data_IF_015722229270
#
_entry.id   IF_015722229270
#
_cell.length_a   1.000
_cell.length_b   1.000
_cell.length_c   1.000
_cell.angle_alpha   90.00
_cell.angle_beta   90.00
_cell.angle_gamma   90.00
#
_symmetry.space_group_name_H-M   'P 1'
#
loop_
_entity.id
_entity.type
_entity.pdbx_description
1 polymer ?
#
# COMPACT_ATOMS: atom_id res chain seq x y z
N UNK A 1 6.34 -15.25 -0.37
CA UNK A 1 4.89 -14.95 -0.21
C UNK A 1 5.08 -14.11 -1.58
N UNK A 2 4.11 -14.46 -2.20
CA UNK A 2 3.77 -13.62 -3.59
C UNK A 2 2.75 -12.28 -3.53
N UNK A 3 2.90 -11.11 -4.19
CA UNK A 3 2.05 -10.23 -4.61
C UNK A 3 1.26 -10.46 -5.73
N UNK A 4 0.37 -10.37 -6.03
CA UNK A 4 -0.12 -10.16 -7.31
C UNK A 4 -0.30 -8.59 -7.14
N UNK A 5 0.05 -7.84 -8.51
CA UNK A 5 -0.81 -6.57 -9.08
C UNK A 5 -0.88 -7.05 -10.54
N UNK A 6 -2.09 -6.71 -10.77
CA UNK A 6 -2.76 -6.49 -11.87
C UNK A 6 -3.09 -4.80 -12.27
N UNK A 7 -2.24 -4.42 -13.24
CA UNK A 7 -2.69 -3.39 -13.71
C UNK A 7 -3.18 -2.95 -15.15
N UNK A 8 -4.77 -2.25 -14.86
CA UNK A 8 -5.45 -1.91 -16.35
C UNK A 8 -4.82 -1.03 -16.87
N UNK A 9 -5.30 -1.10 -18.33
CA UNK A 9 -4.69 0.24 -18.92
C UNK A 9 -5.82 1.12 -19.50
N UNK A 10 -6.95 0.52 -19.34
CA UNK A 10 -8.44 1.23 -19.32
C UNK A 10 -9.29 1.78 -18.28
N UNK A 11 -10.05 3.06 -18.73
CA UNK A 11 -10.71 3.32 -17.41
C UNK A 11 -11.73 3.05 -17.23
N UNK A 12 -12.04 1.87 -15.82
CA UNK A 12 -12.92 1.05 -15.52
C UNK A 12 -13.01 1.95 -13.99
N UNK A 13 -12.31 2.37 -13.69
CA UNK A 13 -12.42 2.85 -12.63
C UNK A 13 -13.15 4.03 -11.72
N UNK A 14 -14.04 4.82 -12.90
CA UNK A 14 -15.03 5.36 -12.18
C UNK A 14 -16.59 4.57 -12.26
N UNK A 15 -16.58 3.20 -13.09
CA UNK A 15 -17.69 2.47 -12.90
C UNK A 15 -17.42 1.52 -11.17
N UNK A 16 -16.23 0.70 -10.93
CA UNK A 16 -15.80 0.14 -9.63
C UNK A 16 -16.46 1.33 -8.76
N UNK A 17 -15.71 2.59 -8.74
CA UNK A 17 -15.93 3.34 -7.61
C UNK A 17 -17.22 3.52 -7.00
N UNK A 18 -17.98 3.92 -8.49
CA UNK A 18 -19.63 3.97 -8.17
C UNK A 18 -20.43 2.75 -7.80
N UNK A 19 -19.89 1.73 -8.06
CA UNK A 19 -20.79 0.48 -7.59
C UNK A 19 -19.89 -0.32 -6.41
N UNK A 20 -18.76 0.34 -6.24
CA UNK A 20 -18.35 -0.56 -5.18
C UNK A 20 -18.76 -1.77 -4.57
N UNK A 21 -19.06 -2.62 -3.28
CA UNK A 21 -18.81 -3.57 -3.38
C UNK A 21 -20.49 -4.65 -4.18
N UNK A 22 -20.90 -3.61 -4.62
CA UNK A 22 -22.00 -4.10 -6.13
C UNK A 22 -21.35 -4.40 -7.30
N UNK A 23 -19.92 -3.97 -7.59
CA UNK A 23 -19.73 -4.13 -8.69
C UNK A 23 -19.00 -6.19 -8.71
N UNK A 24 -19.73 -6.43 -10.36
CA UNK A 24 -19.75 -8.14 -10.97
C UNK A 24 -18.50 -8.72 -10.25
N UNK A 25 -17.08 -7.81 -10.51
CA UNK A 25 -16.21 -8.15 -10.68
C UNK A 25 -14.70 -7.93 -9.56
N UNK A 26 -14.82 -6.80 -9.23
CA UNK A 26 -14.39 -6.54 -7.83
C UNK A 26 -14.80 -6.00 -6.54
N UNK A 27 -15.99 -6.64 -6.45
CA UNK A 27 -17.24 -6.33 -5.70
C UNK A 27 -16.56 -7.18 -4.30
N UNK A 28 -16.69 -8.40 -4.02
CA UNK A 28 -16.01 -9.15 -3.49
C UNK A 28 -14.26 -8.73 -2.76
N UNK A 29 -13.73 -8.28 -3.49
CA UNK A 29 -12.59 -7.48 -3.21
C UNK A 29 -12.31 -6.35 -2.60
N UNK A 30 -13.65 -5.62 -2.79
CA UNK A 30 -13.66 -4.13 -1.77
C UNK A 30 -14.23 -4.36 -0.67
N UNK A 31 -15.34 -5.68 -0.86
CA UNK A 31 -15.69 -6.09 0.68
C UNK A 31 -15.13 -6.95 1.21
N UNK A 32 -14.17 -7.58 1.12
CA UNK A 32 -13.07 -7.94 1.78
C UNK A 32 -11.71 -7.25 2.46
N UNK A 33 -11.53 -6.13 1.51
CA UNK A 33 -10.60 -5.26 1.45
C UNK A 33 -10.37 -4.28 1.68
N UNK A 34 -9.33 -3.33 1.03
CA UNK A 34 -8.89 -2.06 0.76
C UNK A 34 -9.20 -1.38 -0.72
N UNK A 35 -9.73 -0.05 -0.52
CA UNK A 35 -9.82 0.73 -2.01
C UNK A 35 -9.00 2.00 -1.25
N UNK A 36 -8.20 2.40 -2.42
CA UNK A 36 -7.86 3.97 -2.16
C UNK A 36 -7.44 4.26 -3.55
N UNK A 37 -7.55 6.06 -4.00
CA UNK A 37 -7.08 6.24 -4.73
C UNK A 37 -5.64 7.02 -5.03
N UNK A 38 -4.98 6.28 -5.94
CA UNK A 38 -3.04 6.54 -5.74
C UNK A 38 -3.05 7.67 -6.96
N UNK A 39 -2.12 8.41 -6.69
CA UNK A 39 -1.76 10.00 -7.04
C UNK A 39 -0.44 9.74 -7.24
N UNK A 40 0.04 10.32 -8.87
CA UNK A 40 1.48 9.91 -8.84
C UNK A 40 2.26 11.14 -9.48
N UNK A 41 3.38 11.20 -9.70
CA UNK A 41 3.64 12.44 -10.15
C UNK A 41 3.37 12.90 -11.16
N UNK A 42 3.01 14.29 -11.41
CA UNK A 42 2.59 14.90 -13.06
C UNK A 42 3.84 14.93 -14.40
N UNK A 43 4.93 14.21 -13.81
CA UNK A 43 5.60 13.96 -15.20
C UNK A 43 5.88 12.33 -15.40
N UNK A 44 4.55 11.56 -14.44
CA UNK A 44 5.41 9.80 -14.78
C UNK A 44 3.74 9.66 -14.82
N UNK A 45 3.39 8.62 -15.77
CA UNK A 45 2.27 7.93 -15.67
C UNK A 45 1.77 6.99 -14.72
N UNK A 46 0.73 6.67 -14.32
CA UNK A 46 0.10 5.39 -13.60
C UNK A 46 0.76 4.32 -14.06
N UNK A 47 1.01 4.13 -15.24
CA UNK A 47 1.67 2.73 -15.63
C UNK A 47 3.17 2.61 -15.57
N UNK A 48 3.88 3.55 -15.44
CA UNK A 48 5.38 3.60 -15.36
C UNK A 48 5.28 3.94 -13.97
N UNK A 49 4.94 4.31 -12.91
CA UNK A 49 5.36 4.40 -11.66
C UNK A 49 4.94 2.88 -10.79
N UNK A 50 3.79 2.66 -11.54
CA UNK A 50 3.66 1.12 -11.40
C UNK A 50 4.23 0.43 -11.16
N UNK A 51 4.80 0.19 -12.41
CA UNK A 51 5.66 -0.68 -12.94
C UNK A 51 7.53 -0.81 -12.41
N UNK A 52 8.02 0.65 -12.51
CA UNK A 52 8.98 0.75 -11.86
C UNK A 52 8.70 0.37 -10.37
N UNK A 53 7.66 0.89 -9.44
CA UNK A 53 7.61 0.52 -7.85
C UNK A 53 7.39 -1.78 -8.12
N UNK A 54 6.86 -2.09 -8.85
CA UNK A 54 6.92 -3.51 -9.04
C UNK A 54 7.96 -4.02 -8.89
N UNK A 55 8.88 -3.27 -10.27
CA UNK A 55 10.57 -4.00 -10.84
C UNK A 55 11.46 -3.24 -9.62
N UNK A 56 10.99 -2.48 -8.87
CA UNK A 56 12.10 -2.37 -7.80
C UNK A 56 11.73 -3.22 -6.36
N UNK A 57 10.60 -3.70 -6.02
CA UNK A 57 10.66 -4.94 -5.30
C UNK A 57 10.92 -6.43 -6.06
N UNK A 58 11.23 -6.69 -7.02
CA UNK A 58 12.04 -7.41 -7.45
C UNK A 58 10.83 -8.90 -7.17
N UNK A 59 11.51 -9.99 -7.29
CA UNK A 59 10.65 -11.40 -7.44
C UNK A 59 9.52 -11.79 -6.77
N UNK A 60 9.20 -10.91 -5.79
CA UNK A 60 8.22 -11.19 -4.64
C UNK A 60 7.08 -10.79 -5.06
N UNK A 61 7.12 -9.96 -6.52
CA UNK A 61 5.76 -8.74 -6.65
C UNK A 61 5.65 -10.00 -8.30
N UNK A 62 3.96 -9.85 -8.67
CA UNK A 62 4.11 -10.91 -10.29
C UNK A 62 3.17 -9.78 -10.33
N UNK A 63 4.24 -8.63 -11.44
CA UNK A 63 2.75 -7.53 -12.11
C UNK A 63 2.23 -8.39 -13.73
N UNK A 64 0.99 -8.18 -13.30
CA UNK A 64 0.04 -8.64 -14.90
C UNK A 64 -0.76 -7.19 -15.39
N UNK A 65 0.14 -6.81 -16.82
CA UNK A 65 -0.65 -5.63 -17.00
C UNK A 65 -1.98 -6.26 -18.51
N UNK A 66 -2.52 -5.15 -18.24
CA UNK A 66 -3.85 -5.75 -19.55
C UNK A 66 -4.35 -4.78 -19.69
N UNK A 67 -4.17 -4.64 -21.31
CA UNK A 67 -5.17 -4.02 -22.13
C UNK A 67 -6.14 -4.10 -22.31
N UNK A 68 -7.47 -2.84 -21.80
CA UNK A 68 -8.63 -2.84 -22.21
C UNK A 68 -9.47 -3.62 -21.14
N UNK A 69 -10.68 -3.70 -20.64
CA UNK A 69 -11.31 -3.27 -19.70
C UNK A 69 -11.37 -5.19 -18.68
N UNK A 70 -11.88 -4.98 -17.94
CA UNK A 70 -11.70 -5.65 -16.82
C UNK A 70 -12.52 -7.52 -17.06
N UNK A 71 -11.58 -8.48 -17.39
CA UNK A 71 -11.99 -9.70 -18.32
C UNK A 71 -13.48 -9.99 -17.27
N UNK A 72 -14.45 -10.83 -17.73
CA UNK A 72 -15.86 -11.27 -17.01
C UNK A 72 -15.36 -12.66 -16.49
N UNK A 73 -13.99 -12.98 -16.42
CA UNK A 73 -13.75 -14.55 -15.73
C UNK A 73 -12.27 -14.18 -14.79
N UNK A 74 -12.17 -12.94 -14.67
CA UNK A 74 -10.67 -12.36 -13.72
C UNK A 74 -11.89 -12.15 -11.99
N UNK A 75 -12.87 -12.29 -11.65
CA UNK A 75 -13.38 -12.48 -10.75
C UNK A 75 -13.34 -14.06 -10.11
N UNK A 76 -13.36 -14.56 -10.75
CA UNK A 76 -13.45 -15.85 -10.24
C UNK A 76 -11.73 -16.10 -10.13
N UNK A 77 -10.73 -15.67 -10.98
CA UNK A 77 -9.34 -15.96 -10.66
C UNK A 77 -8.69 -15.08 -9.10
N UNK A 78 -9.50 -13.96 -9.51
CA UNK A 78 -9.10 -12.79 -7.76
C UNK A 78 -10.02 -13.56 -6.89
N UNK A 79 -10.64 -14.15 -6.55
CA UNK A 79 -11.21 -14.28 -5.68
C UNK A 79 -10.40 -15.87 -5.10
N UNK A 80 -10.27 -16.56 -6.06
CA UNK A 80 -9.02 -17.79 -5.80
C UNK A 80 -7.70 -17.54 -5.06
N UNK A 81 -7.38 -16.38 -6.18
CA UNK A 81 -5.89 -15.80 -5.24
C UNK A 81 -5.80 -14.92 -4.23
N UNK A 82 -7.06 -13.93 -3.91
CA UNK A 82 -6.97 -13.12 -2.46
C UNK A 82 -7.70 -14.15 -1.32
N UNK A 83 -7.63 -15.43 -1.42
CA UNK A 83 -7.97 -16.30 -0.26
C UNK A 83 -6.46 -17.22 0.20
N UNK A 84 -5.36 -16.97 -0.94
CA UNK A 84 -3.94 -17.99 -0.47
C UNK A 84 -3.29 -16.85 -0.55
N UNK A 85 -3.43 -15.30 -1.37
CA UNK A 85 -1.65 -14.26 -1.79
C UNK A 85 -2.59 -13.32 -1.49
N UNK A 86 -1.86 -12.33 -1.39
CA UNK A 86 -2.31 -10.32 -1.84
C UNK A 86 -1.73 -10.29 -3.27
N UNK A 87 -3.44 -9.73 -3.60
CA UNK A 87 -3.63 -9.29 -4.71
C UNK A 87 -3.96 -7.85 -4.65
N UNK A 88 -3.68 -7.08 -5.97
CA UNK A 88 -3.92 -5.33 -5.77
C UNK A 88 -4.42 -5.26 -7.17
N UNK A 89 -5.52 -4.60 -7.47
CA UNK A 89 -5.76 -4.49 -8.66
C UNK A 89 -5.74 -2.56 -8.84
N UNK A 90 -4.98 -2.59 -9.89
CA UNK A 90 -5.05 -0.93 -10.35
C UNK A 90 -5.42 -0.63 -11.80
N UNK A 91 -6.29 0.47 -11.38
CA UNK A 91 -7.67 0.71 -12.70
C UNK A 91 -7.16 2.19 -12.69
N UNK A 92 -6.51 2.70 -13.93
CA UNK A 92 -6.72 4.11 -14.19
C UNK A 92 -7.51 4.82 -14.41
N UNK A 93 -8.00 5.78 -13.58
CA UNK A 93 -8.89 7.50 -13.79
C UNK A 93 -8.75 8.58 -14.57
N UNK A 94 -7.18 8.80 -14.66
CA UNK A 94 -6.56 9.41 -15.43
C UNK A 94 -5.18 9.02 -15.95
N UNK A 95 -4.13 10.11 -16.61
CA UNK A 95 -2.77 9.22 -17.08
C UNK A 95 -2.12 9.49 -15.26
N UNK A 96 -2.34 10.69 -14.19
CA UNK A 96 -1.76 10.28 -13.13
C UNK A 96 -2.60 9.95 -12.19
N UNK A 97 -4.05 9.51 -12.19
CA UNK A 97 -4.75 9.28 -11.01
C UNK A 97 -5.39 7.73 -11.19
N UNK A 98 -5.34 6.71 -9.97
CA UNK A 98 -6.00 5.36 -10.36
C UNK A 98 -6.83 5.05 -9.08
N UNK A 99 -7.51 4.06 -9.29
CA UNK A 99 -8.55 3.32 -8.14
C UNK A 99 -7.15 2.15 -7.37
N UNK A 100 -7.05 2.01 -6.61
CA UNK A 100 -6.28 0.51 -6.08
C UNK A 100 -7.22 0.01 -5.56
N UNK A 101 -7.37 -1.42 -5.86
CA UNK A 101 -8.12 -2.09 -4.81
C UNK A 101 -7.76 -3.59 -4.39
N UNK A 102 -7.70 -3.84 -2.90
CA UNK A 102 -6.33 -4.50 -2.52
C UNK A 102 -7.42 -5.94 -1.31
N UNK A 103 -6.68 -6.43 -1.66
CA UNK A 103 -7.21 -7.83 -0.61
C UNK A 103 -6.40 -9.04 -0.72
N UNK A 104 -6.74 -9.69 0.27
CA UNK A 104 -5.64 -11.31 0.40
C UNK A 104 -5.48 -11.56 1.96
N UNK A 105 -5.04 -12.86 2.23
CA UNK A 105 -4.61 -13.31 3.84
C UNK A 105 -3.65 -12.19 4.65
N UNK A 106 -3.98 -11.75 5.25
CA UNK A 106 -3.09 -10.67 6.29
C UNK A 106 -3.04 -9.86 5.51
N UNK A 107 -3.77 -9.02 4.54
CA UNK A 107 -4.34 -7.54 4.26
C UNK A 107 -5.44 -7.26 5.35
N UNK A 108 -5.57 -6.24 6.30
CA UNK A 108 -6.35 -5.45 6.93
C UNK A 108 -7.16 -4.98 5.98
N UNK A 109 -8.61 -5.07 6.21
CA UNK A 109 -9.70 -4.41 5.89
C UNK A 109 -9.49 -2.83 6.38
N UNK A 110 -9.42 -2.14 5.86
CA UNK A 110 -8.76 -1.04 5.89
C UNK A 110 -9.91 -0.01 6.11
N UNK A 111 -11.16 -0.47 4.49
CA UNK A 111 -11.81 0.31 3.86
C UNK A 111 -11.54 0.81 3.11
N UNK A 112 -12.72 2.35 2.54
CA UNK A 112 -11.58 3.41 1.49
C UNK A 112 -10.43 3.48 2.23
N UNK A 113 -9.34 3.75 1.93
CA UNK A 113 -8.05 4.41 2.16
C UNK A 113 -8.45 6.13 1.46
N UNK A 114 -7.97 6.83 2.30
CA UNK A 114 -7.73 8.15 1.69
C UNK A 114 -6.65 8.20 0.57
N UNK A 115 -6.20 9.29 -0.43
CA UNK A 115 -5.67 9.44 -1.37
C UNK A 115 -3.69 8.40 -0.75
N UNK A 116 -4.14 7.86 -1.82
CA UNK A 116 -2.49 7.00 -1.78
C UNK A 116 -1.34 7.65 -2.91
N UNK A 117 -0.45 7.77 -2.42
CA UNK A 117 0.96 8.24 -2.94
C UNK A 117 1.79 6.69 -3.79
N UNK A 118 2.91 6.65 -4.58
CA UNK A 118 3.43 5.71 -4.76
C UNK A 118 4.31 5.14 -4.07
N UNK A 119 5.01 5.93 -2.80
CA UNK A 119 5.37 5.36 -1.48
C UNK A 119 4.76 4.75 -0.61
N UNK A 120 3.44 5.06 -0.23
CA UNK A 120 2.31 4.20 0.37
C UNK A 120 1.79 2.95 -0.10
N UNK A 121 2.01 3.25 -1.73
CA UNK A 121 1.69 2.02 -3.02
C UNK A 121 2.70 0.68 -2.15
N UNK A 122 4.15 1.39 -2.74
CA UNK A 122 5.09 0.53 -2.90
C UNK A 122 5.19 0.36 -0.82
N UNK A 123 4.75 1.23 0.11
CA UNK A 123 5.14 0.48 1.36
C UNK A 123 3.74 -0.81 1.94
N UNK A 124 3.11 -0.81 1.09
CA UNK A 124 1.70 -1.75 0.87
C UNK A 124 1.80 -3.04 0.76
N UNK A 125 2.47 -3.01 -0.50
CA UNK A 125 3.37 -4.16 -1.63
C UNK A 125 3.98 -4.76 -0.34
N UNK A 126 5.23 -4.26 0.43
CA UNK A 126 6.45 -4.45 1.27
C UNK A 126 5.40 -5.39 2.18
N UNK A 127 4.55 -4.43 2.86
CA UNK A 127 3.48 -5.37 3.58
C UNK A 127 3.22 -6.77 3.61
N UNK A 128 2.62 -6.34 2.04
CA UNK A 128 2.05 -7.76 1.41
C UNK A 128 2.99 -8.51 1.98
N UNK A 129 4.23 -8.25 1.10
CA UNK A 129 5.48 -9.24 1.14
C UNK A 129 5.44 -10.43 2.73
N UNK A 130 5.25 -9.63 3.62
CA UNK A 130 5.88 -10.21 4.58
C UNK A 130 7.37 -9.70 4.98
N UNK A 131 7.58 -8.74 4.35
CA UNK A 131 8.70 -7.92 4.89
C UNK A 131 7.76 -6.57 5.88
N UNK A 132 7.79 -6.86 6.99
CA UNK A 132 7.41 -5.65 7.56
C UNK A 132 8.38 -4.65 7.89
N UNK A 133 8.30 -3.89 7.17
CA UNK A 133 9.01 -2.40 7.85
C UNK A 133 9.00 -2.98 9.55
N UNK A 134 9.67 -3.73 10.01
CA UNK A 134 10.56 -3.28 11.12
C UNK A 134 11.13 -1.36 10.94
N UNK A 135 9.91 -1.08 10.64
CA UNK A 135 9.66 0.29 12.07
C UNK A 135 9.96 -0.66 13.00
N UNK A 136 11.04 -0.88 13.43
CA UNK A 136 11.48 -0.07 14.92
C UNK A 136 11.30 0.77 15.58
N UNK A 137 10.05 0.43 15.88
CA UNK A 137 8.99 1.52 16.22
C UNK A 137 9.82 1.88 17.85
N UNK A 138 11.01 1.01 18.41
CA UNK A 138 12.01 1.29 19.01
C UNK A 138 13.18 1.82 18.21
N UNK A 139 13.42 2.71 17.37
CA UNK A 139 14.33 3.46 17.54
C UNK A 139 14.38 4.82 18.42
N UNK A 140 14.53 4.63 19.64
CA UNK A 140 14.74 5.33 20.76
C UNK A 140 15.01 6.21 19.67
N UNK A 141 15.62 7.55 19.76
CA UNK A 141 16.58 8.99 19.42
C UNK A 141 17.51 8.19 20.65
N UNK A 142 18.78 7.73 19.50
CA UNK A 142 20.07 8.08 20.24
C UNK A 142 20.53 9.47 20.53
N UNK A 143 19.38 10.10 21.23
CA UNK A 143 19.93 11.75 21.92
C UNK A 143 21.46 10.83 22.44
N UNK A 144 23.03 10.78 21.17
CA UNK A 144 23.60 11.54 22.30
C UNK A 144 23.29 12.47 23.00
N UNK A 145 22.50 12.38 24.02
CA UNK A 145 22.90 13.37 25.43
C UNK A 145 23.69 12.92 25.78
N UNK A 146 24.50 14.41 24.96
CA UNK A 146 25.70 14.68 25.87
C UNK A 146 25.91 14.20 27.38
N UNK A 147 27.29 13.74 28.27
CA UNK A 147 26.87 13.01 29.29
C UNK A 147 27.13 14.17 30.03
N UNK A 148 27.16 15.49 29.86
CA UNK A 148 27.54 16.69 30.13
C UNK A 148 25.65 17.21 30.98
N UNK A 149 24.73 17.46 29.44
CA UNK A 149 23.67 17.96 29.92
C UNK A 149 23.19 16.57 31.36
N UNK A 150 23.03 15.34 31.49
CA UNK A 150 22.94 14.88 32.57
C UNK A 150 23.49 15.08 33.70
N UNK A 151 24.44 15.39 33.79
CA UNK A 151 25.63 15.73 34.74
C UNK A 151 25.05 16.97 35.51
N UNK A 152 24.62 18.16 34.57
CA UNK A 152 23.73 19.42 34.76
C UNK A 152 23.03 19.26 35.57
N UNK A 153 22.05 18.52 34.98
CA UNK A 153 20.36 17.57 35.29
C UNK A 153 20.60 17.29 36.90
N UNK A 154 21.54 16.44 36.98
CA UNK A 154 21.66 15.16 38.32
C UNK A 154 22.24 16.36 39.51
N UNK A 155 23.47 17.37 38.89
CA UNK A 155 23.68 18.63 40.20
C UNK A 155 22.51 19.35 40.62
N UNK A 156 21.43 19.96 39.44
CA UNK A 156 20.16 20.79 39.79
C UNK A 156 19.59 20.12 40.58
N UNK A 157 18.88 18.67 40.25
CA UNK A 157 18.32 18.28 41.51
C UNK A 157 18.82 17.97 42.65
N UNK A 158 20.12 17.47 42.90
CA UNK A 158 20.63 17.64 44.43
C UNK A 158 20.83 19.07 45.06
N UNK A 159 20.60 19.67 44.41
CA UNK A 159 20.88 21.66 45.00
C UNK A 159 19.24 21.61 45.01
N UNK A 160 18.38 20.95 44.32
CA UNK A 160 16.97 21.32 44.69
C UNK A 160 16.29 20.90 46.05
N UNK A 161 16.73 19.38 46.02
CA UNK A 161 16.07 18.31 46.81
C UNK A 161 16.97 17.70 48.21
N UNK A 162 18.30 18.09 47.80
CA UNK A 162 19.32 17.77 49.35
C UNK A 162 19.14 16.46 49.58
N UNK A 163 20.01 15.78 49.02
CA UNK A 163 20.51 13.82 49.41
C UNK A 163 19.02 13.62 50.25
#
# INVERSE_FOLDING_TARGET
MTVNVHLFDSPDAGEVFRAGAAHPVLGELIDLGTSAVLVVEPTTTVAEAVTACCAALGSGVALTRSAGPLPAGLRDELAIRSGKEAVFVVLPLSEVEALVVAAGPDLPSMGPLPSCDVERFRASLLTALGDPQEESLFTEPHFDADQDEERRLNERLRQLYGD
#
